data_IF_325877989417
#
_entry.id   IF_325877989417
#
_cell.length_a   1.000
_cell.length_b   1.000
_cell.length_c   1.000
_cell.angle_alpha   90.00
_cell.angle_beta   90.00
_cell.angle_gamma   90.00
#
_symmetry.space_group_name_H-M   'P 1'
#
loop_
_entity.id
_entity.type
_entity.pdbx_description
1 polymer ?
#
# COMPACT_ATOMS: atom_id res chain seq x y z
N UNK A 1 1.11 27.13 -7.28
CA UNK A 1 0.56 26.11 -6.30
C UNK A 1 -0.91 25.47 -7.22
N UNK A 2 -0.76 24.16 -7.43
CA UNK A 2 -2.04 23.52 -7.81
C UNK A 2 -2.39 22.48 -6.19
N UNK A 3 -4.31 22.90 -6.48
CA UNK A 3 -4.43 21.95 -5.04
C UNK A 3 -5.02 20.69 -5.56
N UNK A 4 -4.30 19.48 -5.34
CA UNK A 4 -4.36 18.36 -5.54
C UNK A 4 -5.83 17.99 -4.83
N UNK A 5 -6.59 17.82 -6.33
CA UNK A 5 -8.06 17.05 -5.84
C UNK A 5 -8.33 15.40 -5.18
N UNK A 6 -7.92 15.68 -3.87
CA UNK A 6 -8.72 14.67 -3.37
C UNK A 6 -10.16 13.76 -3.62
N UNK A 7 -10.84 13.44 -4.62
CA UNK A 7 -11.64 12.98 -4.97
C UNK A 7 -11.79 11.86 -4.15
N UNK A 8 -13.17 12.07 -3.09
CA UNK A 8 -13.36 10.94 -2.41
C UNK A 8 -14.31 9.65 -3.45
N UNK A 9 -14.30 8.58 -2.63
CA UNK A 9 -14.85 7.44 -2.93
C UNK A 9 -14.99 6.42 -2.11
N UNK A 10 -16.01 6.54 -0.66
CA UNK A 10 -15.46 5.77 -0.06
C UNK A 10 -16.22 4.58 -0.18
N UNK A 11 -15.36 3.63 -0.56
CA UNK A 11 -16.27 2.21 -0.89
C UNK A 11 -16.11 1.59 0.55
N UNK A 12 -16.99 1.52 1.27
CA UNK A 12 -16.67 0.35 2.59
C UNK A 12 -16.79 -0.76 1.68
N UNK A 13 -16.03 -1.78 2.48
CA UNK A 13 -15.24 -1.60 3.78
C UNK A 13 -14.21 -2.74 3.88
N UNK A 14 -13.71 -3.12 3.12
CA UNK A 14 -12.76 -4.56 2.72
C UNK A 14 -11.98 -4.45 2.46
N UNK A 15 -10.60 -3.77 3.24
CA UNK A 15 -8.82 -3.91 3.45
C UNK A 15 -8.49 -5.12 3.21
N UNK A 16 -7.20 -4.68 2.52
CA UNK A 16 -6.54 -5.33 1.78
C UNK A 16 -5.39 -5.71 2.73
N UNK A 17 -4.63 -7.03 2.79
CA UNK A 17 -2.65 -6.75 2.90
C UNK A 17 -2.19 -5.94 2.11
N UNK A 18 -1.45 -5.32 2.08
CA UNK A 18 -0.49 -4.36 1.57
C UNK A 18 0.59 -5.07 0.89
N UNK A 19 0.95 -6.20 0.96
CA UNK A 19 2.44 -7.04 0.95
C UNK A 19 1.72 -8.61 0.10
N UNK A 20 0.68 -8.77 0.82
CA UNK A 20 0.04 -10.39 0.18
C UNK A 20 -1.01 -10.02 -0.75
N UNK A 21 -1.77 -9.06 -0.91
CA UNK A 21 -2.99 -8.76 -1.87
C UNK A 21 -4.24 -9.41 -1.60
N UNK A 22 -4.25 -10.18 -0.55
CA UNK A 22 -5.38 -10.88 0.39
C UNK A 22 -6.55 -9.76 1.05
N UNK A 23 -8.05 -9.88 0.87
CA UNK A 23 -8.94 -9.88 2.04
C UNK A 23 -8.65 -9.80 3.51
N UNK A 24 -8.69 -9.08 3.96
CA UNK A 24 -8.69 -8.46 5.93
C UNK A 24 -10.12 -9.36 6.01
N UNK A 25 -10.35 -10.48 5.66
CA UNK A 25 -11.31 -11.35 7.09
C UNK A 25 -11.21 -11.47 8.12
N UNK A 26 -11.93 -11.49 8.80
CA UNK A 26 -11.79 -12.38 9.90
C UNK A 26 -11.80 -13.75 10.23
N UNK A 27 -10.11 -13.84 11.35
CA UNK A 27 -10.06 -15.31 11.18
C UNK A 27 -9.04 -15.82 9.85
N UNK A 28 -8.92 -15.13 9.01
CA UNK A 28 -7.92 -15.58 7.79
C UNK A 28 -6.29 -15.63 8.32
N UNK A 29 -5.44 -16.58 8.08
CA UNK A 29 -4.78 -16.91 8.00
C UNK A 29 -3.89 -15.89 7.07
N UNK A 30 -3.25 -14.60 7.01
CA UNK A 30 -2.37 -14.16 6.07
C UNK A 30 -1.00 -13.53 6.87
N UNK A 31 0.06 -14.71 6.62
CA UNK A 31 1.16 -14.10 6.90
C UNK A 31 1.82 -12.89 6.00
N UNK A 32 1.82 -11.94 6.75
CA UNK A 32 3.06 -10.85 6.10
C UNK A 32 4.36 -11.22 5.98
N UNK A 33 5.23 -10.94 5.29
CA UNK A 33 6.58 -11.60 4.71
C UNK A 33 7.79 -10.83 6.11
N UNK A 34 8.98 -11.65 6.34
CA UNK A 34 9.23 -11.13 7.16
C UNK A 34 10.13 -9.64 6.96
N UNK A 35 10.22 -9.77 6.08
CA UNK A 35 11.50 -8.42 5.02
C UNK A 35 9.71 -7.16 4.95
N UNK A 36 8.78 -7.55 4.85
CA UNK A 36 7.81 -6.31 5.05
C UNK A 36 7.80 -6.02 6.62
N UNK A 37 7.56 -6.81 7.50
CA UNK A 37 7.21 -6.19 9.04
C UNK A 37 8.44 -5.44 9.42
N UNK A 38 9.96 -5.52 8.67
CA UNK A 38 10.75 -5.09 8.90
C UNK A 38 11.43 -3.43 8.03
N UNK A 39 10.16 -3.23 7.23
CA UNK A 39 9.72 -2.32 6.73
C UNK A 39 11.16 -2.31 5.35
N UNK A 40 11.73 -3.53 4.72
CA UNK A 40 12.85 -3.46 3.61
C UNK A 40 11.55 -4.21 2.07
N UNK A 41 10.85 -4.32 2.37
CA UNK A 41 9.69 -4.56 1.34
C UNK A 41 9.29 -3.18 0.79
N UNK A 42 8.53 -2.97 -0.38
CA UNK A 42 7.60 -1.84 -0.34
C UNK A 42 6.59 -2.96 -0.80
N UNK A 43 4.86 -2.11 -0.46
CA UNK A 43 3.86 -2.38 -0.46
C UNK A 43 3.68 -2.94 -2.02
N UNK A 44 2.68 -3.88 -2.23
CA UNK A 44 2.76 -4.67 -3.50
C UNK A 44 1.61 -4.12 -4.21
N UNK A 45 0.52 -4.01 -3.08
CA UNK A 45 -1.29 -4.03 -3.23
C UNK A 45 -1.80 -2.39 -2.78
N UNK A 46 -2.78 -2.60 -2.75
CA UNK A 46 -3.11 -0.96 -2.83
C UNK A 46 -4.39 -1.89 -1.77
N UNK A 47 -4.21 -1.29 -0.02
CA UNK A 47 -4.94 -1.73 1.16
C UNK A 47 -6.53 -1.47 0.78
N UNK A 48 -6.62 -0.47 0.01
CA UNK A 48 -8.04 0.08 -0.06
C UNK A 48 -8.88 -0.68 -1.34
N UNK A 49 -8.10 -1.65 -2.23
CA UNK A 49 -8.63 -2.08 -3.18
C UNK A 49 -8.51 -3.73 -3.84
N UNK A 50 -6.83 -3.84 -3.43
CA UNK A 50 -6.30 -4.92 -3.58
C UNK A 50 -5.50 -4.72 -4.57
N UNK A 51 -6.14 -4.09 -5.66
CA UNK A 51 -4.72 -3.85 -7.11
C UNK A 51 -3.74 -3.64 -6.43
N UNK A 52 -2.99 -4.26 -7.72
CA UNK A 52 -1.35 -4.52 -7.95
C UNK A 52 -0.50 -2.97 -7.71
N UNK A 53 -0.02 -2.73 -7.66
CA UNK A 53 0.92 -1.31 -7.09
C UNK A 53 1.87 -1.18 -8.25
N UNK A 54 2.42 -0.15 -8.69
CA UNK A 54 3.33 0.55 -9.38
C UNK A 54 4.37 0.80 -8.18
N UNK A 55 5.47 -0.18 -8.06
CA UNK A 55 6.53 -0.03 -7.36
C UNK A 55 7.86 0.38 -8.10
N UNK A 56 8.65 1.42 -7.58
CA UNK A 56 9.54 1.79 -7.49
C UNK A 56 10.45 2.07 -6.54
N UNK A 57 11.90 1.47 -6.73
CA UNK A 57 12.97 1.25 -5.92
C UNK A 57 13.99 2.36 -5.62
N UNK A 58 13.71 3.01 -5.39
CA UNK A 58 15.28 3.87 -5.44
C UNK A 58 16.29 2.98 -3.85
N UNK A 59 17.60 4.06 -4.52
CA UNK A 59 18.93 4.03 -3.35
C UNK A 59 18.32 4.89 -1.49
N UNK A 60 17.57 5.38 -1.54
CA UNK A 60 17.30 5.72 -0.43
C UNK A 60 15.39 5.71 -0.19
N UNK A 61 14.96 4.89 -0.27
CA UNK A 61 13.92 4.29 -0.49
C UNK A 61 12.67 3.77 -1.25
N UNK A 62 11.33 4.00 -1.12
CA UNK A 62 10.52 3.62 -2.72
C UNK A 62 9.36 3.88 -2.51
N UNK A 63 8.40 3.98 -3.40
CA UNK A 63 7.02 4.54 -3.70
C UNK A 63 6.30 3.78 -4.48
N UNK A 64 5.06 3.28 -3.96
CA UNK A 64 4.26 2.91 -4.81
C UNK A 64 2.82 3.71 -5.19
N UNK A 65 2.47 2.95 -5.97
CA UNK A 65 1.38 4.02 -6.57
C UNK A 65 0.08 2.83 -6.96
N UNK A 66 -1.28 3.40 -6.58
CA UNK A 66 -2.16 3.02 -6.89
C UNK A 66 -3.22 3.38 -7.88
N UNK A 67 -3.55 2.71 -8.98
CA UNK A 67 -4.07 3.27 -10.48
C UNK A 67 -5.29 4.21 -9.91
N UNK A 68 -5.89 3.90 -8.73
CA UNK A 68 -7.47 4.74 -8.11
C UNK A 68 -7.17 5.13 -6.98
N UNK A 69 -6.72 4.81 -5.89
CA UNK A 69 -6.10 5.46 -4.84
C UNK A 69 -5.16 6.07 -4.69
N UNK A 70 -4.22 6.73 -5.52
CA UNK A 70 -2.78 7.46 -5.11
C UNK A 70 -1.68 6.56 -4.64
N UNK A 71 -0.68 6.96 -4.56
CA UNK A 71 0.23 6.27 -3.79
C UNK A 71 1.11 6.53 -2.34
N UNK A 72 1.99 5.88 -2.14
CA UNK A 72 2.67 6.22 -0.69
C UNK A 72 4.40 5.43 -0.88
N UNK A 73 4.87 6.36 -0.24
CA UNK A 73 6.46 6.32 0.04
C UNK A 73 6.88 5.76 1.05
N UNK A 74 8.09 5.70 1.50
CA UNK A 74 9.39 5.30 2.83
C UNK A 74 9.03 6.35 3.39
N UNK A 75 9.25 7.55 3.61
CA UNK A 75 9.49 8.49 4.18
C UNK A 75 7.95 8.64 4.96
N UNK A 76 6.70 8.84 4.30
CA UNK A 76 5.65 8.97 4.20
C UNK A 76 5.35 7.58 5.49
N UNK A 77 5.60 6.39 5.49
CA UNK A 77 5.68 5.08 6.60
C UNK A 77 6.85 5.53 7.67
N UNK A 78 7.61 6.07 7.93
CA UNK A 78 8.89 6.24 8.59
C UNK A 78 10.04 5.45 8.69
N UNK A 79 9.84 5.01 7.30
CA UNK A 79 10.74 3.42 6.72
C UNK A 79 12.04 3.82 6.51
N UNK A 80 12.89 4.66 6.77
CA UNK A 80 13.81 5.48 6.18
C UNK A 80 15.07 4.69 6.66
#
# INVERSE_FOLDING_TARGET
>A
MRPSKVDGVTTSGEKFNPYTGRALVPNAIDATPQAALLGLEPPRFCGDCGRRLVVQVMPNGWHSVCSRHGGIDSESRGQR
#
